data_IF_646672591384
#
_entry.id   IF_646672591384
#
_cell.length_a   1.000
_cell.length_b   1.000
_cell.length_c   1.000
_cell.angle_alpha   90.00
_cell.angle_beta   90.00
_cell.angle_gamma   90.00
#
_symmetry.space_group_name_H-M   'P 1'
#
loop_
_entity.id
_entity.type
_entity.pdbx_description
1 polymer ?
#
# COMPACT_ATOMS: atom_id res chain seq x y z
N UNK A 1 12.47 18.37 5.95
CA UNK A 1 10.99 18.89 5.60
C UNK A 1 10.27 17.71 4.23
N UNK A 2 9.75 16.93 4.48
CA UNK A 2 8.66 15.95 3.37
C UNK A 2 7.35 16.83 3.53
N UNK A 3 7.70 18.15 3.22
CA UNK A 3 6.52 19.00 2.73
C UNK A 3 5.50 18.70 1.63
N UNK A 4 4.35 18.32 1.80
CA UNK A 4 3.50 17.86 0.82
C UNK A 4 3.39 16.63 0.24
N UNK A 5 4.69 15.71 0.20
CA UNK A 5 4.81 14.37 -0.42
C UNK A 5 4.11 13.63 0.40
N UNK A 6 4.33 13.70 1.70
CA UNK A 6 3.27 12.46 2.56
C UNK A 6 1.43 12.84 2.22
N UNK A 7 1.01 13.74 2.05
CA UNK A 7 -0.38 14.56 1.64
C UNK A 7 -0.33 13.83 0.14
N UNK A 8 0.53 14.07 -0.57
CA UNK A 8 0.06 13.64 -2.17
C UNK A 8 0.11 12.49 -2.23
N UNK A 9 1.17 11.46 -1.36
CA UNK A 9 1.01 9.75 -1.39
C UNK A 9 -0.26 9.51 -0.96
N UNK A 10 -0.78 9.81 0.67
CA UNK A 10 -1.72 9.50 0.90
C UNK A 10 -2.79 10.08 0.08
N UNK A 11 -3.21 11.05 -0.86
CA UNK A 11 -4.18 11.57 -1.82
C UNK A 11 -4.21 10.40 -3.24
N UNK A 12 -3.58 10.05 -3.39
CA UNK A 12 -3.06 9.47 -4.55
C UNK A 12 -3.73 7.52 -3.56
N UNK A 13 -3.50 7.30 -2.86
CA UNK A 13 -3.62 5.87 -1.94
C UNK A 13 -5.03 5.86 -1.80
N UNK A 14 -5.57 7.11 -1.54
CA UNK A 14 -7.50 7.31 -1.11
C UNK A 14 -7.87 7.37 -2.08
N UNK A 15 -7.77 8.05 -3.44
CA UNK A 15 -8.05 8.01 -4.86
C UNK A 15 -8.44 6.94 -5.29
N UNK A 16 -7.05 5.96 -4.94
CA UNK A 16 -7.05 4.37 -5.88
C UNK A 16 -7.80 3.27 -4.89
N UNK A 17 -7.33 3.34 -3.89
CA UNK A 17 -8.76 2.59 -2.47
C UNK A 17 -9.98 3.47 -2.82
N UNK A 18 -10.58 4.22 -3.24
CA UNK A 18 -11.72 4.41 -3.28
C UNK A 18 -12.50 4.34 -4.93
N UNK A 19 -11.49 4.62 -5.33
CA UNK A 19 -12.14 3.20 -6.44
C UNK A 19 -11.81 1.82 -6.74
N UNK A 20 -11.81 1.40 -5.70
CA UNK A 20 -11.98 -0.26 -5.29
C UNK A 20 -13.61 -0.14 -4.12
N UNK A 21 -13.49 1.05 -3.62
CA UNK A 21 -14.80 1.11 -3.00
C UNK A 21 -16.63 0.51 -3.79
N UNK A 22 -17.09 -0.47 -3.40
CA UNK A 22 -17.98 -0.76 -3.93
C UNK A 22 -18.13 -1.15 -5.37
N UNK A 23 -16.83 -1.63 -5.49
CA UNK A 23 -16.43 -2.81 -7.04
C UNK A 23 -15.73 -4.32 -6.73
N UNK A 24 -16.19 -4.39 -5.10
CA UNK A 24 -15.64 -5.87 -4.32
C UNK A 24 -16.70 -6.83 -5.16
N UNK A 25 -18.33 -6.84 -5.18
CA UNK A 25 -19.27 -6.66 -5.94
C UNK A 25 -19.31 -7.31 -7.25
N UNK A 26 -18.31 -6.45 -8.29
CA UNK A 26 -18.35 -6.64 -9.21
C UNK A 26 -17.01 -7.29 -10.06
N UNK A 27 -15.66 -7.13 -9.36
CA UNK A 27 -14.63 -7.73 -9.52
C UNK A 27 -14.37 -9.22 -8.43
N UNK A 28 -14.01 -10.10 -9.34
CA UNK A 28 -13.52 -11.47 -8.65
C UNK A 28 -12.55 -11.11 -7.74
N UNK A 29 -13.18 -11.60 -6.70
CA UNK A 29 -12.60 -11.78 -5.25
C UNK A 29 -10.70 -11.50 -5.04
N UNK A 30 -9.97 -12.69 -6.06
CA UNK A 30 -8.59 -12.98 -6.08
C UNK A 30 -8.65 -11.08 -7.03
N UNK A 31 -8.64 -10.70 -7.58
CA UNK A 31 -9.07 -9.52 -8.44
C UNK A 31 -8.42 -8.41 -7.33
N UNK A 32 -9.38 -7.95 -6.72
CA UNK A 32 -9.76 -7.39 -5.77
C UNK A 32 -8.46 -7.02 -4.95
N UNK A 33 -8.32 -8.01 -3.97
CA UNK A 33 -6.89 -8.23 -3.36
C UNK A 33 -5.79 -8.28 -3.63
N UNK A 34 -5.57 -8.78 -5.00
CA UNK A 34 -4.57 -8.17 -5.46
C UNK A 34 -4.13 -6.72 -5.73
N UNK A 35 -5.10 -5.80 -6.61
CA UNK A 35 -5.41 -4.38 -6.73
C UNK A 35 -5.37 -3.43 -5.35
N UNK A 36 -6.04 -3.93 -4.27
CA UNK A 36 -5.55 -3.62 -2.89
C UNK A 36 -4.16 -3.68 -2.28
N UNK A 37 -3.27 -5.25 -2.71
CA UNK A 37 -1.87 -5.05 -1.89
C UNK A 37 -1.46 -4.27 -3.23
N UNK A 38 -1.63 -4.61 -4.45
CA UNK A 38 -0.82 -3.33 -5.66
C UNK A 38 -0.90 -2.34 -4.90
N UNK A 39 -1.97 -1.60 -4.64
CA UNK A 39 -1.78 0.14 -4.06
C UNK A 39 -1.32 0.42 -2.72
N UNK A 40 -1.11 -0.48 -1.87
CA UNK A 40 -0.12 -0.44 -1.05
C UNK A 40 0.97 -0.79 -1.16
N UNK A 41 1.87 -1.52 -1.92
CA UNK A 41 2.72 -1.92 -2.39
C UNK A 41 3.20 -0.75 -3.31
N UNK A 42 2.78 -0.05 -3.87
CA UNK A 42 2.80 1.51 -4.62
C UNK A 42 2.96 2.15 -3.40
N UNK A 43 2.19 2.74 -2.67
CA UNK A 43 2.46 3.41 -1.68
C UNK A 43 3.51 3.49 -0.84
N UNK A 44 4.07 2.25 -0.44
CA UNK A 44 5.03 2.13 0.01
C UNK A 44 6.58 1.98 -0.65
N UNK A 45 6.13 1.78 -1.73
CA UNK A 45 7.51 1.79 -2.38
C UNK A 45 7.99 3.70 -2.76
N UNK A 46 6.69 4.40 -2.93
CA UNK A 46 7.35 5.79 -2.93
C UNK A 46 8.16 6.19 -1.88
N UNK A 47 6.93 5.79 -0.77
CA UNK A 47 7.90 6.43 0.21
C UNK A 47 9.37 6.28 0.78
N UNK A 48 9.00 4.81 0.48
CA UNK A 48 10.97 4.11 0.53
C UNK A 48 11.56 4.90 -0.72
N UNK A 49 11.37 5.43 -1.44
CA UNK A 49 12.07 5.76 -2.75
C UNK A 49 12.63 7.10 -2.27
N UNK A 50 11.66 7.92 -1.53
CA UNK A 50 11.96 9.12 -1.58
C UNK A 50 12.94 9.34 0.03
N UNK A 51 12.52 8.77 0.80
CA UNK A 51 13.65 7.75 1.95
C UNK A 51 14.67 7.69 2.00
N UNK A 52 14.69 6.41 1.33
CA UNK A 52 16.02 5.77 0.48
C UNK A 52 16.66 6.23 -0.76
N UNK A 53 16.62 7.13 -0.89
CA UNK A 53 16.95 7.82 -2.25
C UNK A 53 18.77 7.34 -2.64
N UNK A 54 19.50 7.46 -1.36
CA UNK A 54 20.39 7.38 -1.37
C UNK A 54 21.53 5.71 -1.49
N UNK A 55 20.19 5.13 -0.97
CA UNK A 55 20.46 3.45 -0.98
C UNK A 55 19.71 3.04 -2.85
N UNK A 56 19.23 3.70 -3.35
CA UNK A 56 18.66 3.59 -4.09
C UNK A 56 19.72 3.60 -5.33
N UNK A 57 20.33 4.65 -5.29
CA UNK A 57 21.52 4.83 -5.99
C UNK A 57 22.95 4.31 -5.72
N UNK A 58 22.68 3.97 -4.27
CA UNK A 58 23.99 3.31 -4.13
C UNK A 58 24.09 1.47 -4.38
N UNK A 59 22.84 0.90 -4.12
CA UNK A 59 22.85 -0.49 -4.11
C UNK A 59 20.72 -0.51 -4.35
N UNK A 60 20.42 -1.15 -5.55
CA UNK A 60 19.21 -1.36 -5.70
C UNK A 60 18.25 -2.35 -4.91
N UNK A 61 19.93 -3.45 -4.71
CA UNK A 61 19.17 -4.80 -4.34
C UNK A 61 18.89 -4.69 -2.67
N UNK A 62 19.93 -3.61 -1.71
CA UNK A 62 19.31 -3.42 -0.48
C UNK A 62 18.58 -2.62 -0.47
N UNK A 63 18.34 -1.51 -1.21
CA UNK A 63 17.12 -0.62 -1.34
C UNK A 63 15.62 -1.70 -1.54
N UNK A 64 15.56 -2.43 -2.91
CA UNK A 64 14.58 -3.39 -2.63
C UNK A 64 14.14 -4.56 -1.33
N UNK A 65 15.40 -4.91 -0.69
CA UNK A 65 14.91 -6.00 0.66
C UNK A 65 14.52 -5.03 1.54
N UNK A 66 15.11 -3.41 1.65
CA UNK A 66 14.84 -2.49 3.23
C UNK A 66 12.98 -1.90 2.57
N UNK A 67 12.46 -1.93 1.38
CA UNK A 67 11.06 -1.91 0.69
C UNK A 67 10.30 -2.76 1.58
N UNK A 68 10.85 -4.31 0.80
CA UNK A 68 10.17 -5.51 1.46
C UNK A 68 9.97 -5.48 2.58
N UNK A 69 11.10 -5.25 3.72
CA UNK A 69 10.94 -5.08 4.89
C UNK A 69 9.97 -4.51 5.65
N UNK A 70 10.21 -2.93 5.11
CA UNK A 70 9.11 -2.22 5.47
C UNK A 70 8.02 -2.67 5.08
N UNK A 71 7.49 -2.71 4.10
CA UNK A 71 6.28 -3.42 3.26
C UNK A 71 5.46 -4.63 4.63
N UNK A 72 6.45 -5.57 5.03
CA UNK A 72 6.14 -6.77 5.18
C UNK A 72 5.59 -6.68 6.40
N UNK A 73 6.82 -5.62 7.40
CA UNK A 73 6.25 -5.15 8.40
C UNK A 73 4.72 -4.57 8.77
N UNK A 74 4.56 -3.86 8.40
CA UNK A 74 3.15 -3.07 8.24
C UNK A 74 2.33 -3.96 7.66
N UNK A 75 2.04 -4.92 6.32
CA UNK A 75 1.35 -5.69 6.25
C UNK A 75 0.74 -7.05 7.62
N UNK A 76 2.00 -7.38 8.11
CA UNK A 76 1.72 -7.42 9.61
C UNK A 76 0.56 -7.04 10.44
N UNK A 77 0.33 -6.24 10.52
CA UNK A 77 -0.31 -5.53 11.30
C UNK A 77 -1.82 -5.32 10.24
N UNK A 78 -1.58 -5.18 9.20
CA UNK A 78 -3.06 -5.13 8.49
C UNK A 78 -3.64 -6.37 8.29
N UNK A 79 -2.92 -7.67 8.35
CA UNK A 79 -3.26 -8.91 8.57
C UNK A 79 -4.06 -8.98 9.67
N UNK A 80 -3.89 -8.96 10.79
CA UNK A 80 -3.97 -8.70 12.33
C UNK A 80 -5.23 -7.83 12.41
N UNK A 81 -5.48 -6.80 11.43
CA UNK A 81 -6.50 -5.58 11.64
C UNK A 81 -7.74 -5.98 10.58
N UNK A 82 -7.29 -6.81 9.54
CA UNK A 82 -8.48 -8.05 8.52
C UNK A 82 -8.85 -8.99 9.46
N UNK A 83 -8.05 -9.27 10.26
CA UNK A 83 -8.98 -10.35 11.13
C UNK A 83 -10.24 -9.93 11.84
N UNK A 84 -9.84 -8.98 12.63
CA UNK A 84 -10.43 -8.17 13.31
C UNK A 84 -11.86 -7.62 12.52
N UNK A 85 -11.44 -6.81 11.61
CA UNK A 85 -12.24 -6.30 10.40
C UNK A 85 -12.18 -6.58 9.16
N UNK A 86 -12.59 -7.07 8.65
CA UNK A 86 -12.26 -8.15 7.33
C UNK A 86 -12.94 -6.76 6.03
N UNK A 87 -12.39 -6.61 5.30
CA UNK A 87 -12.26 -5.43 4.34
C UNK A 87 -13.61 -5.75 3.23
N UNK A 88 -14.15 -6.58 3.40
CA UNK A 88 -15.33 -7.28 2.64
C UNK A 88 -16.72 -6.72 3.82
N UNK A 89 -16.52 -6.40 4.77
CA UNK A 89 -17.76 -5.78 5.89
C UNK A 89 -17.41 -4.22 5.52
N UNK A 90 -16.36 -3.88 5.35
CA UNK A 90 -16.32 -2.51 5.15
C UNK A 90 -16.79 -2.00 4.08
N UNK A 91 -16.65 -2.56 2.93
CA UNK A 91 -17.36 -2.18 1.63
C UNK A 91 -18.92 -2.15 1.06
N UNK A 92 -19.67 -3.09 2.51
CA UNK A 92 -20.36 -2.60 2.73
C UNK A 92 -21.30 -2.48 3.56
N UNK A 93 -20.74 -1.04 4.11
CA UNK A 93 -21.22 -0.33 4.99
C UNK A 93 -21.16 1.40 4.37
#
# INVERSE_FOLDING_TARGET
>A
SNFGLNSLTLSITAYLTGFLNGKYERLLPYVFHLLWIFILALHFFIISFIQFQTLYESNFLDFLLKFIFTFAYSMMFFIVVQFFFPVKEASRA
#
